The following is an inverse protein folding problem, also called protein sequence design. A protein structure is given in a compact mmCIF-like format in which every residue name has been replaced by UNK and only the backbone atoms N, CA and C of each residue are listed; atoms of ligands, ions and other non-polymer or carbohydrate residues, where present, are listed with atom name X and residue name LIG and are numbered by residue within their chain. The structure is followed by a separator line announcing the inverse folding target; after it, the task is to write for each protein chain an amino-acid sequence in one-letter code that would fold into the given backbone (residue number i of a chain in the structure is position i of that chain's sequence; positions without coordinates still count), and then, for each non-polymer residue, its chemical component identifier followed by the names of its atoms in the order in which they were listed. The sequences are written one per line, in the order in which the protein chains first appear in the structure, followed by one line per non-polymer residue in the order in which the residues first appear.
data_IF_648995028225
#
_entry.id   IF_648995028225
#
_cell.length_a   1.000
_cell.length_b   1.000
_cell.length_c   1.000
_cell.angle_alpha   90.00
_cell.angle_beta   90.00
_cell.angle_gamma   90.00
#
_symmetry.space_group_name_H-M   'P 1'
#
loop_
_entity.id
_entity.type
_entity.pdbx_description
1 polymer ?
#
# COMPACT_ATOMS: atom_id res chain seq x y z
N UNK A 1 7.44 5.15 15.57
CA UNK A 1 8.78 4.65 15.07
C UNK A 1 8.85 3.33 14.83
N UNK A 2 9.27 2.94 13.43
CA UNK A 2 9.24 1.69 12.38
C UNK A 2 10.80 1.27 12.83
N UNK A 3 10.30 -0.07 13.17
CA UNK A 3 12.30 -0.54 12.84
C UNK A 3 12.08 -2.33 12.32
N UNK A 4 12.68 -2.87 11.78
CA UNK A 4 13.01 -3.58 11.10
C UNK A 4 14.55 -4.22 11.24
N UNK A 5 14.52 -5.34 11.45
CA UNK A 5 15.43 -6.20 11.92
C UNK A 5 15.56 -7.67 11.34
N UNK A 6 16.34 -7.88 10.76
CA UNK A 6 17.13 -9.22 9.48
C UNK A 6 15.64 -9.86 8.77
N UNK A 7 15.49 -9.16 8.51
CA UNK A 7 13.64 -9.47 7.40
C UNK A 7 14.33 -10.23 6.49
N UNK A 8 13.75 -11.28 6.37
CA UNK A 8 14.02 -11.97 4.89
C UNK A 8 12.56 -12.68 4.42
N UNK A 9 12.74 -12.51 3.06
CA UNK A 9 10.77 -12.98 2.55
C UNK A 9 11.36 -13.70 0.84
N UNK A 10 11.10 -14.86 1.24
CA UNK A 10 11.48 -15.74 0.12
C UNK A 10 9.83 -16.19 -0.85
N UNK A 11 9.94 -15.66 -2.64
CA UNK A 11 8.88 -16.33 -3.12
C UNK A 11 9.30 -17.59 -3.66
N UNK A 12 8.71 -18.58 -3.57
CA UNK A 12 8.60 -20.06 -4.74
C UNK A 12 7.75 -19.48 -5.83
N UNK A 13 8.65 -19.58 -7.03
CA UNK A 13 7.66 -19.28 -8.30
C UNK A 13 8.13 -20.53 -9.03
N UNK A 14 6.61 -21.15 -9.50
CA UNK A 14 6.95 -22.33 -10.42
C UNK A 14 7.80 -21.94 -11.65
N UNK A 15 8.50 -22.37 -12.18
CA UNK A 15 9.68 -22.00 -13.79
C UNK A 15 8.38 -23.11 -14.73
N UNK A 16 8.07 -21.60 -15.37
CA UNK A 16 7.12 -22.24 -16.42
C UNK A 16 8.28 -22.55 -17.40
N UNK A 17 8.26 -24.07 -18.07
CA UNK A 17 9.00 -24.28 -18.91
C UNK A 17 7.77 -24.47 -20.32
N UNK A 18 8.87 -23.81 -21.56
CA UNK A 18 7.39 -23.67 -22.85
C UNK A 18 7.72 -25.07 -23.52
N UNK A 19 6.71 -26.02 -24.14
CA UNK A 19 7.10 -27.10 -24.96
C UNK A 19 6.00 -27.89 -24.06
N UNK A 20 5.17 -28.40 -25.14
CA UNK A 20 3.91 -29.57 -25.30
C UNK A 20 4.65 -31.18 -24.41
N UNK A 21 5.66 -31.42 -24.62
CA UNK A 21 6.20 -32.49 -23.73
C UNK A 21 6.87 -32.49 -22.52
N UNK A 22 6.81 -31.03 -22.34
CA UNK A 22 7.09 -30.60 -20.70
C UNK A 22 5.90 -30.36 -20.06
N UNK A 23 5.20 -30.10 -20.75
CA UNK A 23 3.77 -29.68 -19.87
C UNK A 23 3.09 -30.94 -18.95
N UNK A 24 3.43 -32.60 -19.98
CA UNK A 24 3.11 -33.57 -19.11
C UNK A 24 4.31 -34.26 -18.18
N UNK A 25 5.28 -33.63 -18.34
CA UNK A 25 6.59 -33.97 -16.92
C UNK A 25 6.15 -32.99 -16.45
N UNK A 26 5.79 -31.43 -16.55
CA UNK A 26 5.42 -31.06 -15.32
C UNK A 26 4.42 -31.32 -14.40
N UNK A 27 3.24 -32.27 -14.56
CA UNK A 27 2.32 -32.97 -13.91
C UNK A 27 3.10 -33.71 -12.64
N UNK A 28 4.05 -33.80 -13.12
CA UNK A 28 4.76 -35.11 -11.95
C UNK A 28 5.86 -34.67 -11.23
N UNK A 29 6.47 -33.77 -11.64
CA UNK A 29 7.42 -32.96 -10.94
C UNK A 29 7.75 -31.19 -11.35
N UNK A 30 6.66 -30.40 -10.48
CA UNK A 30 7.03 -28.90 -10.85
C UNK A 30 8.35 -28.35 -10.09
N UNK A 31 9.13 -28.06 -10.76
CA UNK A 31 10.38 -27.41 -10.54
C UNK A 31 9.71 -25.69 -10.01
N UNK A 32 10.30 -25.61 -9.22
CA UNK A 32 10.34 -24.13 -8.04
C UNK A 32 11.67 -23.48 -8.00
N UNK A 33 11.55 -22.27 -8.28
CA UNK A 33 13.22 -21.08 -8.17
C UNK A 33 12.27 -20.29 -7.05
N UNK A 34 13.52 -20.24 -6.53
CA UNK A 34 13.08 -19.56 -5.07
C UNK A 34 13.68 -18.16 -5.38
N UNK A 35 13.05 -16.86 -5.30
CA UNK A 35 13.23 -15.68 -5.54
C UNK A 35 13.55 -15.09 -3.94
N UNK A 36 14.38 -14.59 -3.70
CA UNK A 36 15.02 -13.71 -2.66
C UNK A 36 14.19 -12.38 -2.81
N UNK A 37 13.29 -12.51 -2.10
CA UNK A 37 12.88 -10.84 -2.16
C UNK A 37 13.41 -9.59 -0.74
N UNK A 38 13.78 -10.24 -0.35
CA UNK A 38 14.24 -9.57 0.76
C UNK A 38 15.76 -10.49 1.97
N UNK A 39 16.63 -9.81 1.83
CA UNK A 39 18.21 -10.41 2.49
C UNK A 39 18.16 -9.85 3.67
N UNK A 40 17.61 -10.17 5.00
CA UNK A 40 18.57 -9.34 6.33
C UNK A 40 18.19 -7.95 6.04
N UNK A 41 17.69 -7.37 5.42
CA UNK A 41 16.65 -5.87 5.68
C UNK A 41 16.99 -5.21 7.28
N UNK A 42 17.26 -4.59 7.56
CA UNK A 42 17.46 -3.70 8.79
C UNK A 42 17.72 -2.66 8.49
N UNK A 43 16.58 -1.65 9.22
CA UNK A 43 16.71 0.12 9.41
C UNK A 43 15.83 0.40 10.66
N UNK A 44 15.73 1.41 11.02
CA UNK A 44 15.13 2.14 12.21
C UNK A 44 14.57 3.48 11.65
N UNK A 45 13.31 4.15 11.36
CA UNK A 45 12.61 5.37 11.40
C UNK A 45 11.96 5.65 12.59
N UNK A 46 12.68 6.55 13.45
CA UNK A 46 12.03 7.58 14.33
C UNK A 46 10.90 8.04 14.06
N UNK A 47 10.43 8.64 15.36
CA UNK A 47 9.03 9.27 14.70
C UNK A 47 9.06 10.84 14.60
N UNK A 48 8.35 11.44 13.78
CA UNK A 48 8.53 12.29 12.95
C UNK A 48 8.74 13.07 11.76
N UNK A 49 9.41 11.90 11.77
CA UNK A 49 10.13 11.78 10.13
C UNK A 49 9.12 11.38 8.92
N UNK A 50 9.55 12.33 7.72
CA UNK A 50 9.33 12.03 6.31
C UNK A 50 10.74 11.47 6.12
N UNK A 51 10.62 9.73 5.33
CA UNK A 51 11.69 9.15 4.93
C UNK A 51 10.96 8.65 3.57
N UNK A 52 12.34 8.97 2.25
CA UNK A 52 12.07 8.66 1.36
C UNK A 52 12.51 6.86 1.12
N UNK A 53 11.58 5.95 0.06
CA UNK A 53 12.95 4.76 0.20
C UNK A 53 12.93 4.45 -1.21
N UNK A 54 13.97 4.87 -1.63
CA UNK A 54 14.59 4.62 -2.76
C UNK A 54 15.14 3.15 -3.43
N UNK A 55 15.39 3.28 -4.65
CA UNK A 55 16.44 1.74 -5.01
C UNK A 55 15.88 1.02 -6.03
N UNK A 56 16.53 0.13 -7.05
CA UNK A 56 16.27 -0.14 -8.13
C UNK A 56 14.57 -0.84 -8.58
N UNK A 57 14.42 -1.41 -9.68
CA UNK A 57 13.38 -2.11 -9.61
C UNK A 57 13.84 -3.44 -9.19
N UNK A 58 12.92 -4.54 -7.95
CA UNK A 58 12.96 -5.72 -7.50
C UNK A 58 14.50 -5.47 -6.21
N UNK A 59 14.82 -4.34 -5.71
CA UNK A 59 14.85 -4.38 -4.53
C UNK A 59 14.39 -4.17 -3.48
N UNK A 60 13.09 -5.06 -3.52
CA UNK A 60 12.25 -5.33 -2.29
C UNK A 60 11.32 -4.37 -1.80
N UNK A 61 11.68 -3.15 -2.44
CA UNK A 61 10.89 -2.09 -1.85
C UNK A 61 8.99 -1.81 -1.33
N UNK A 62 8.43 -2.73 -3.10
CA UNK A 62 7.04 -2.97 -2.63
C UNK A 62 6.87 -3.83 -1.42
N UNK A 63 7.67 -5.02 -1.33
CA UNK A 63 7.58 -6.40 -0.56
C UNK A 63 7.49 -5.22 1.27
N UNK A 64 9.17 -5.01 1.46
CA UNK A 64 9.32 -4.30 2.60
C UNK A 64 7.99 -3.41 3.04
N UNK A 65 7.61 -2.62 2.48
CA UNK A 65 6.29 -1.81 2.11
C UNK A 65 5.17 -2.79 2.83
N UNK A 66 4.89 -4.06 2.18
CA UNK A 66 3.78 -5.03 2.44
C UNK A 66 3.55 -5.54 3.80
N UNK A 67 4.74 -5.76 3.86
CA UNK A 67 5.38 -6.24 5.35
C UNK A 67 5.01 -5.20 6.22
N UNK A 68 5.54 -3.86 6.36
CA UNK A 68 4.93 -3.05 7.15
C UNK A 68 3.51 -2.51 7.04
N UNK A 69 2.76 -2.75 6.38
CA UNK A 69 1.17 -2.67 6.47
C UNK A 69 0.78 -3.92 6.97
N UNK A 70 1.56 -4.92 7.33
CA UNK A 70 0.88 -6.60 7.33
C UNK A 70 -0.01 -7.02 6.75
N UNK A 71 0.39 -6.67 5.80
CA UNK A 71 -0.37 -7.13 4.51
C UNK A 71 0.22 -8.77 3.74
N UNK A 72 1.72 -8.78 4.71
CA UNK A 72 2.99 -9.81 4.05
C UNK A 72 3.10 -9.99 5.32
N UNK A 73 3.37 -11.88 6.00
CA UNK A 73 4.36 -12.02 6.71
C UNK A 73 5.90 -12.12 6.61
N UNK A 74 7.09 -11.79 6.94
CA UNK A 74 8.23 -12.11 6.79
C UNK A 74 8.07 -13.65 7.39
N UNK A 75 9.37 -14.48 6.20
CA UNK A 75 10.15 -16.09 6.86
C UNK A 75 11.06 -15.55 7.78
N UNK A 76 11.58 -14.55 8.32
CA UNK A 76 12.38 -14.54 9.32
C UNK A 76 12.88 -12.43 9.66
N UNK A 77 12.98 -12.68 10.66
CA UNK A 77 13.35 -11.41 11.30
C UNK A 77 12.51 -10.60 12.27
N UNK A 78 12.33 -9.75 12.37
CA UNK A 78 11.28 -8.50 12.86
C UNK A 78 10.79 -7.45 13.05
N UNK A 79 9.66 -7.16 12.61
CA UNK A 79 9.26 -5.35 12.30
C UNK A 79 8.45 -5.08 13.42
N UNK A 80 8.36 -4.01 13.83
CA UNK A 80 7.62 -3.33 15.12
C UNK A 80 7.27 -1.97 14.75
N UNK A 81 6.29 -1.69 14.43
CA UNK A 81 5.39 -0.36 13.79
C UNK A 81 4.91 0.61 15.18
N UNK A 82 5.33 1.05 15.68
CA UNK A 82 3.96 1.96 16.50
C UNK A 82 3.73 1.12 17.63
N UNK A 83 5.00 0.30 18.04
CA UNK A 83 4.21 -1.04 19.06
C UNK A 83 4.22 -2.16 18.49
N UNK A 84 3.58 -1.86 17.34
CA UNK A 84 2.73 -3.37 16.70
C UNK A 84 3.47 -4.39 16.32
N UNK A 85 3.20 -5.35 15.90
CA UNK A 85 3.62 -6.22 14.94
C UNK A 85 2.74 -6.62 13.77
N UNK A 86 2.79 -6.05 12.63
CA UNK A 86 1.61 -5.75 12.15
C UNK A 86 1.12 -6.99 11.21
N UNK A 87 1.81 -8.36 11.14
CA UNK A 87 0.76 -9.54 11.03
C UNK A 87 0.27 -10.18 12.14
N UNK A 88 0.73 -9.88 13.42
CA UNK A 88 0.06 -10.72 14.21
C UNK A 88 -1.05 -9.70 15.13
N UNK A 89 -1.01 -8.79 15.02
CA UNK A 89 -2.00 -7.37 15.64
C UNK A 89 -3.01 -6.66 14.37
N UNK A 90 -2.66 -7.21 13.18
CA UNK A 90 -3.27 -7.22 12.20
C UNK A 90 -5.10 -6.14 12.28
N UNK A 91 -5.67 -7.06 13.02
CA UNK A 91 -7.06 -6.11 12.65
C UNK A 91 -6.79 -4.87 13.77
N UNK A 92 -6.22 -4.63 14.70
CA UNK A 92 -5.85 -3.89 15.48
C UNK A 92 -4.99 -2.28 14.75
N UNK A 93 -3.97 -3.23 14.44
CA UNK A 93 -2.61 -1.95 13.75
C UNK A 93 -3.26 -1.61 12.81
N UNK A 94 -4.06 -1.96 11.72
CA UNK A 94 -5.03 -1.09 10.32
C UNK A 94 -5.39 -0.37 10.56
N UNK A 95 -6.02 -0.25 11.91
CA UNK A 95 -6.85 1.45 11.93
C UNK A 95 -5.97 1.77 12.62
N UNK A 96 -4.82 2.16 12.89
CA UNK A 96 -3.82 3.28 12.87
C UNK A 96 -2.78 3.49 11.84
N UNK A 97 -2.98 3.07 10.74
CA UNK A 97 -1.97 2.95 9.48
C UNK A 97 -2.97 3.81 8.22
N UNK A 98 -2.23 4.75 7.51
CA UNK A 98 -2.82 4.86 6.34
C UNK A 98 -1.90 4.45 4.87
N UNK A 99 -2.46 3.82 4.03
CA UNK A 99 -1.61 3.01 3.27
C UNK A 99 -2.32 3.55 1.68
N UNK A 100 -1.33 4.16 1.05
CA UNK A 100 -1.63 4.28 -0.80
C UNK A 100 -1.23 3.15 -1.43
N UNK A 101 -1.62 2.63 -2.72
CA UNK A 101 -0.87 2.10 -3.32
C UNK A 101 -0.89 2.68 -4.46
N UNK A 102 -0.13 2.50 -5.19
CA UNK A 102 0.54 2.69 -7.11
C UNK A 102 -0.52 4.14 -6.90
N UNK A 103 -0.65 4.27 -8.57
CA UNK A 103 -1.22 5.41 -9.11
C UNK A 103 -2.67 5.31 -9.33
N UNK A 104 -3.17 4.46 -8.59
CA UNK A 104 -5.06 3.88 -8.69
C UNK A 104 -5.44 4.81 -7.46
N UNK A 105 -6.27 5.64 -8.10
CA UNK A 105 -7.37 6.10 -7.22
C UNK A 105 -8.06 5.43 -6.14
N UNK A 106 -8.38 5.09 -4.94
CA UNK A 106 -9.08 4.65 -4.37
C UNK A 106 -10.61 4.92 -4.19
N UNK A 107 -10.68 6.30 -4.96
CA UNK A 107 -11.97 6.60 -5.41
C UNK A 107 -12.75 5.84 -6.05
N UNK A 108 -14.01 5.09 -6.37
CA UNK A 108 -14.67 4.43 -7.47
C UNK A 108 -15.27 5.35 -8.39
N UNK A 109 -14.25 5.37 -10.06
CA UNK A 109 -14.49 6.19 -11.30
C UNK A 109 -15.85 6.05 -11.75
N UNK A 110 -16.70 5.06 -11.07
CA UNK A 110 -18.23 4.95 -11.89
C UNK A 110 -19.49 5.28 -10.62
N UNK A 111 -19.05 5.78 -9.53
CA UNK A 111 -20.02 6.13 -8.75
C UNK A 111 -18.86 7.94 -7.89
N UNK A 112 -20.12 8.49 -7.74
CA UNK A 112 -20.10 9.83 -6.94
C UNK A 112 -18.66 9.70 -5.96
N UNK A 113 -17.50 11.05 -6.06
CA UNK A 113 -16.69 11.56 -5.09
C UNK A 113 -17.13 10.73 -3.65
N UNK A 114 -18.61 11.88 -3.42
CA UNK A 114 -18.85 11.58 -2.12
C UNK A 114 -19.06 10.25 -1.25
N UNK A 115 -19.97 9.62 -2.48
CA UNK A 115 -20.10 8.38 -1.76
C UNK A 115 -19.09 7.09 -2.01
N UNK A 116 -17.88 7.52 -2.47
CA UNK A 116 -16.64 7.09 -1.94
C UNK A 116 -16.24 7.33 -0.69
N UNK A 117 -16.22 8.41 -0.64
CA UNK A 117 -15.81 9.06 1.01
C UNK A 117 -16.49 8.36 1.63
N UNK A 118 -17.80 8.68 1.47
CA UNK A 118 -18.58 7.95 3.11
C UNK A 118 -18.67 6.57 3.06
N UNK A 119 -18.64 5.84 1.87
CA UNK A 119 -17.83 4.46 2.47
C UNK A 119 -17.02 3.96 2.83
N UNK A 120 -15.57 4.85 2.53
CA UNK A 120 -14.29 5.32 3.19
C UNK A 120 -14.33 5.55 5.07
N UNK A 121 -15.26 6.30 5.13
CA UNK A 121 -15.77 6.67 6.60
C UNK A 121 -16.32 5.35 7.16
N UNK A 122 -16.92 5.05 6.66
CA UNK A 122 -17.97 3.44 7.50
C UNK A 122 -16.57 2.20 7.31
N UNK A 123 -15.84 2.28 6.36
CA UNK A 123 -14.62 1.21 6.81
C UNK A 123 -14.15 1.34 7.32
N UNK A 124 -13.76 2.47 7.92
CA UNK A 124 -12.65 3.10 8.87
C UNK A 124 -13.60 3.30 10.55
N UNK A 125 -14.79 3.37 10.33
CA UNK A 125 -15.32 3.69 11.40
C UNK A 125 -15.45 4.99 12.26
N UNK A 126 -15.19 6.15 11.38
CA UNK A 126 -14.94 7.70 11.29
C UNK A 126 -15.68 7.96 11.88
N UNK A 127 -16.40 8.87 12.78
CA UNK A 127 -17.23 9.42 13.45
C UNK A 127 -17.64 10.52 12.87
N UNK A 128 -19.19 10.84 12.15
CA UNK A 128 -19.69 11.82 11.32
C UNK A 128 -19.00 13.37 11.13
N UNK A 129 -18.75 14.01 12.48
CA UNK A 129 -18.65 14.94 12.71
C UNK A 129 -17.01 15.37 12.13
N UNK A 130 -16.17 14.39 12.37
CA UNK A 130 -14.86 14.47 12.02
C UNK A 130 -14.68 14.87 10.65
N UNK A 131 -15.96 13.73 10.22
CA UNK A 131 -15.66 13.42 8.68
C UNK A 131 -16.26 14.56 8.07
N UNK A 132 -17.11 15.14 8.36
CA UNK A 132 -17.63 16.42 7.61
C UNK A 132 -16.98 17.88 8.04
N UNK A 133 -16.27 17.76 8.93
CA UNK A 133 -14.76 18.92 9.34
C UNK A 133 -13.59 18.55 8.24
N UNK A 134 -13.27 17.11 8.43
CA UNK A 134 -11.92 17.16 7.13
C UNK A 134 -12.79 17.32 5.53
N UNK A 135 -13.72 17.05 5.65
CA UNK A 135 -14.33 17.46 4.01
C UNK A 135 -14.35 18.52 4.15
N UNK A 136 -14.84 19.84 4.59
CA UNK A 136 -14.89 20.46 4.48
C UNK A 136 -13.72 21.90 4.39
N UNK A 137 -12.75 21.21 5.50
CA UNK A 137 -11.22 21.51 5.28
C UNK A 137 -10.26 20.98 4.07
N UNK A 138 -10.77 20.05 2.93
CA UNK A 138 -10.12 19.48 2.53
C UNK A 138 -11.44 20.09 0.75
N UNK A 139 -12.34 20.42 0.98
CA UNK A 139 -13.02 21.84 -0.12
C UNK A 139 -12.11 22.61 -0.06
N UNK A 140 -12.01 23.49 0.82
CA UNK A 140 -11.24 24.70 0.97
C UNK A 140 -10.19 24.80 0.83
N UNK A 141 -9.12 23.67 0.63
CA UNK A 141 -7.99 23.21 -0.17
C UNK A 141 -8.16 23.31 -0.83
N UNK A 142 -8.80 22.69 -1.62
CA UNK A 142 -8.91 22.61 -3.46
C UNK A 142 -9.33 23.30 -4.01
N UNK A 143 -10.53 24.25 -3.42
CA UNK A 143 -10.79 25.33 -3.93
C UNK A 143 -9.55 26.81 -3.93
N UNK A 144 -8.97 27.07 -2.44
CA UNK A 144 -8.18 27.71 -2.52
C UNK A 144 -6.42 27.10 -3.58
N UNK A 145 -6.30 25.93 -3.99
CA UNK A 145 -5.54 25.76 -4.95
C UNK A 145 -6.21 26.08 -6.16
N UNK A 146 -6.92 26.32 -6.76
CA UNK A 146 -7.78 26.69 -7.94
C UNK A 146 -8.33 27.86 -8.22
N UNK A 147 -7.90 29.07 -7.21
CA UNK A 147 -8.31 30.22 -7.79
C UNK A 147 -7.04 31.20 -7.68
N UNK A 148 -5.73 30.12 -7.66
CA UNK A 148 -4.32 31.02 -8.46
C UNK A 148 -4.23 30.47 -9.77
N UNK A 149 -5.09 30.05 -10.61
CA UNK A 149 -4.64 29.42 -11.94
C UNK A 149 -6.11 28.60 -12.27
N UNK A 150 -6.76 29.71 -13.11
CA UNK A 150 -8.09 30.08 -14.20
C UNK A 150 -9.48 29.41 -13.24
N UNK A 151 -10.20 30.65 -13.98
CA UNK A 151 -12.09 30.14 -13.62
C UNK A 151 -12.00 29.00 -14.77
N UNK A 152 -12.93 28.32 -13.93
CA UNK A 152 -14.38 27.80 -14.41
C UNK A 152 -14.44 26.57 -13.81
N UNK A 153 -15.64 26.36 -13.19
CA UNK A 153 -16.45 25.40 -12.48
C UNK A 153 -16.44 23.69 -13.20
N UNK A 154 -15.75 23.84 -14.57
CA UNK A 154 -15.48 22.69 -15.46
C UNK A 154 -14.73 21.80 -15.66
N UNK A 155 -13.58 22.20 -14.81
CA UNK A 155 -12.35 21.48 -14.82
C UNK A 155 -12.30 20.52 -13.77
N UNK A 156 -13.09 20.59 -12.78
CA UNK A 156 -13.29 19.01 -11.42
C UNK A 156 -13.30 18.27 -12.29
N UNK A 157 -14.38 18.03 -13.55
CA UNK A 157 -14.58 16.37 -13.86
C UNK A 157 -13.31 16.02 -14.66
N UNK A 158 -12.36 16.79 -15.56
CA UNK A 158 -11.76 16.37 -16.22
C UNK A 158 -10.11 16.05 -16.05
N UNK A 159 -10.17 16.66 -14.37
CA UNK A 159 -8.38 16.26 -13.94
C UNK A 159 -8.46 14.67 -13.60
N UNK A 160 -10.10 13.82 -13.35
CA UNK A 160 -9.68 12.75 -13.05
C UNK A 160 -9.35 11.48 -14.55
N UNK A 161 -9.21 11.91 -15.65
CA UNK A 161 -9.63 11.09 -16.63
C UNK A 161 -7.94 11.12 -17.58
N UNK A 162 -6.63 10.84 -16.73
CA UNK A 162 -5.77 10.44 -17.22
C UNK A 162 -4.75 9.50 -16.34
#
# INVERSE_FOLDING_TARGET
MIALKGICKDYRVAKRTAGIGQAVKSLFARQYETIHALQDMTFIIPDGQIVGYIGPNGAGKSTTIKIMCGILTPDSGSCIVNGWVPWKDRRAYVGHIGVVFGQRSQLWWDVPVIDSLELIRDIYDVDTRKFNQMLEELEELLAGGFTENSGTNAELGAAHAV
#
